data_IF_164271851215
#
_entry.id   IF_164271851215
#
_cell.length_a   1.000
_cell.length_b   1.000
_cell.length_c   1.000
_cell.angle_alpha   90.00
_cell.angle_beta   90.00
_cell.angle_gamma   90.00
#
_symmetry.space_group_name_H-M   'P 1'
#
loop_
_entity.id
_entity.type
_entity.pdbx_description
1 polymer ?
#
# COMPACT_ATOMS: atom_id res chain seq x y z
N UNK A 1 -14.01 10.49 0.16
CA UNK A 1 -13.42 9.27 0.54
C UNK A 1 -13.77 8.64 1.74
N UNK A 2 -13.88 7.43 1.31
CA UNK A 2 -14.42 6.70 2.34
C UNK A 2 -13.58 5.76 2.92
N UNK A 3 -13.53 5.76 4.87
CA UNK A 3 -12.36 5.64 5.25
C UNK A 3 -12.73 4.56 6.39
N UNK A 4 -11.66 3.81 6.78
CA UNK A 4 -12.31 2.70 8.54
C UNK A 4 -11.50 3.15 9.08
N UNK A 5 -11.75 3.59 10.54
CA UNK A 5 -11.36 4.09 11.16
C UNK A 5 -10.62 3.78 12.40
N UNK A 6 -9.46 4.03 12.94
CA UNK A 6 -9.51 3.38 15.11
C UNK A 6 -8.67 4.79 15.59
N UNK A 7 -9.04 4.72 16.89
CA UNK A 7 -9.06 5.33 17.81
C UNK A 7 -8.63 7.16 17.57
N UNK A 8 -10.13 7.72 17.28
CA UNK A 8 -9.92 8.95 16.62
C UNK A 8 -9.72 9.79 17.64
N UNK A 9 -10.06 9.40 18.86
CA UNK A 9 -9.28 10.55 20.17
C UNK A 9 -7.82 11.09 19.74
N UNK A 10 -7.57 10.37 19.17
CA UNK A 10 -5.80 10.76 19.22
C UNK A 10 -5.88 11.54 18.18
N UNK A 11 -4.32 12.52 19.02
CA UNK A 11 -4.05 13.61 17.74
C UNK A 11 -3.04 13.22 16.97
N UNK A 12 -2.34 12.14 16.81
CA UNK A 12 -1.24 11.98 15.84
C UNK A 12 -2.49 11.24 14.96
N UNK A 13 -1.75 11.33 14.22
CA UNK A 13 -2.67 10.51 12.68
C UNK A 13 -1.57 9.65 12.26
N UNK A 14 -2.17 8.72 11.83
CA UNK A 14 -1.32 7.29 10.71
C UNK A 14 -2.70 7.30 9.37
N UNK A 15 -2.33 7.03 8.35
CA UNK A 15 -2.56 6.89 7.25
C UNK A 15 -1.96 5.11 6.71
N UNK A 16 -2.84 4.30 6.62
CA UNK A 16 -2.25 2.94 5.98
C UNK A 16 -3.04 2.98 4.86
N UNK A 17 -2.20 2.66 3.48
CA UNK A 17 -3.20 2.77 2.01
C UNK A 17 -2.54 1.17 2.28
N UNK A 18 -3.86 0.47 1.66
CA UNK A 18 -3.47 -1.17 1.19
C UNK A 18 -3.00 -1.89 0.04
N UNK A 19 -2.72 -2.78 -0.25
CA UNK A 19 -2.50 -3.63 -1.56
C UNK A 19 -3.68 -3.29 -2.47
N UNK A 20 -3.05 -3.62 -3.61
CA UNK A 20 -4.15 -4.04 -4.97
C UNK A 20 -4.99 -5.33 -4.92
N UNK A 21 -6.51 -5.03 -4.85
CA UNK A 21 -6.95 -6.81 -4.81
C UNK A 21 -7.04 -6.86 -3.08
N UNK A 22 -7.11 -5.91 -2.68
CA UNK A 22 -6.74 -6.07 -1.37
C UNK A 22 -7.74 -4.97 -0.35
N UNK A 23 -8.17 -4.98 0.81
CA UNK A 23 -8.95 -3.58 1.64
C UNK A 23 -8.56 -3.89 3.04
N UNK A 24 -9.34 -2.59 3.87
CA UNK A 24 -9.10 -2.31 5.03
C UNK A 24 -8.42 -2.80 6.25
N UNK A 25 -9.00 -4.58 5.83
CA UNK A 25 -8.47 -5.48 6.76
C UNK A 25 -6.47 -5.95 6.60
N UNK A 26 -6.37 -5.56 5.35
CA UNK A 26 -4.81 -5.38 4.95
C UNK A 26 -4.10 -4.91 6.48
N UNK A 27 -4.51 -4.12 7.06
CA UNK A 27 -4.10 -3.51 8.21
C UNK A 27 -4.62 -3.51 9.51
N UNK A 28 -6.02 -4.44 9.88
CA UNK A 28 -6.06 -4.21 10.90
C UNK A 28 -5.83 -4.44 12.24
N UNK A 29 -4.95 -5.40 12.17
CA UNK A 29 -4.36 -5.95 13.01
C UNK A 29 -3.57 -4.76 13.50
N UNK A 30 -2.85 -4.28 12.99
CA UNK A 30 -1.55 -2.90 12.75
C UNK A 30 -2.73 -2.59 13.81
N UNK A 31 -3.51 -1.44 12.92
CA UNK A 31 -4.54 -0.36 13.00
C UNK A 31 -5.14 -0.80 14.69
N UNK A 32 -5.47 -1.95 15.15
CA UNK A 32 -5.90 -2.38 16.02
C UNK A 32 -4.90 -2.38 17.23
N UNK A 33 -3.34 -2.43 16.99
CA UNK A 33 -2.54 -2.54 18.09
C UNK A 33 -2.01 -0.73 18.23
N UNK A 34 -2.12 0.11 17.11
CA UNK A 34 -1.97 1.40 17.19
C UNK A 34 -2.62 2.30 17.70
N UNK A 35 -4.19 2.03 17.47
CA UNK A 35 -5.26 2.83 18.17
C UNK A 35 -5.22 3.77 19.84
N UNK A 36 -4.49 2.94 20.53
CA UNK A 36 -4.38 3.19 21.55
C UNK A 36 -3.44 4.16 21.92
N UNK A 37 -2.89 4.53 20.78
CA UNK A 37 -1.81 5.95 20.86
C UNK A 37 -2.20 6.86 19.99
N UNK A 38 -2.57 6.36 18.72
CA UNK A 38 -2.43 6.97 17.28
C UNK A 38 -4.01 6.76 16.46
N UNK A 39 -4.79 8.15 16.04
CA UNK A 39 -6.08 8.03 14.98
C UNK A 39 -5.25 7.39 13.60
N UNK A 40 -5.56 5.98 13.23
CA UNK A 40 -5.20 5.02 12.39
C UNK A 40 -6.43 5.23 11.32
N UNK A 41 -6.33 5.79 9.76
CA UNK A 41 -7.09 5.86 9.29
C UNK A 41 -6.96 5.08 7.95
N UNK A 42 -7.65 4.51 7.22
CA UNK A 42 -7.46 3.55 6.25
C UNK A 42 -8.49 3.67 5.37
N UNK A 43 -7.72 4.50 4.02
CA UNK A 43 -8.91 4.75 2.82
C UNK A 43 -9.06 3.71 2.04
N UNK A 44 -10.13 3.40 1.51
CA UNK A 44 -10.80 2.18 0.52
C UNK A 44 -10.43 2.99 -0.96
N UNK A 45 -9.01 2.68 -1.24
CA UNK A 45 -8.51 2.80 -2.40
C UNK A 45 -9.77 3.07 -3.71
N UNK A 46 -9.69 3.77 -4.41
CA UNK A 46 -10.60 3.65 -5.68
C UNK A 46 -10.73 1.83 -6.55
N UNK A 47 -11.65 1.55 -7.18
CA UNK A 47 -11.48 0.63 -7.68
C UNK A 47 -12.05 -0.88 -6.66
N UNK A 48 -12.12 -0.35 -5.42
CA UNK A 48 -11.46 -1.72 -4.19
C UNK A 48 -12.92 -1.71 -3.74
N UNK A 49 -13.09 -2.88 -3.31
CA UNK A 49 -14.50 -3.00 -2.64
C UNK A 49 -14.69 -1.88 -1.00
N UNK A 50 -15.48 -1.11 -1.23
CA UNK A 50 -16.32 -0.34 -0.32
C UNK A 50 -16.19 1.26 -0.37
N UNK A 51 -15.11 1.75 -1.25
CA UNK A 51 -15.12 2.48 -2.21
C UNK A 51 -15.72 3.01 -2.74
N UNK A 52 -15.95 4.66 -2.90
CA UNK A 52 -17.15 5.26 -3.72
C UNK A 52 -16.83 5.55 -5.29
N UNK A 53 -15.77 5.27 -5.92
CA UNK A 53 -14.90 5.72 -6.97
C UNK A 53 -14.05 4.33 -7.75
N UNK A 54 -14.29 4.34 -9.00
CA UNK A 54 -13.45 3.67 -10.09
C UNK A 54 -11.68 4.10 -10.02
N UNK A 55 -11.26 2.88 -10.10
CA UNK A 55 -9.59 3.10 -10.50
C UNK A 55 -9.35 4.05 -11.46
N UNK A 56 -8.83 4.69 -11.54
CA UNK A 56 -8.27 5.47 -12.83
C UNK A 56 -6.69 5.45 -12.81
N UNK A 57 -5.93 6.01 -12.33
CA UNK A 57 -4.83 6.12 -12.18
C UNK A 57 -3.92 6.45 -10.85
N UNK A 58 -2.58 5.62 -10.64
CA UNK A 58 -1.98 6.35 -8.93
C UNK A 58 -1.66 7.55 -8.69
N UNK A 59 -1.67 8.34 -10.17
CA UNK A 59 -1.66 9.82 -9.95
C UNK A 59 -2.68 10.52 -9.50
N UNK A 60 -4.31 10.25 -9.50
CA UNK A 60 -5.23 10.55 -9.43
C UNK A 60 -5.46 10.04 -7.85
N UNK A 61 -5.03 8.93 -7.94
CA UNK A 61 -5.02 8.16 -6.25
C UNK A 61 -4.69 8.92 -4.92
N UNK A 62 -2.94 9.55 -5.82
CA UNK A 62 -2.15 10.39 -4.73
C UNK A 62 -2.51 11.69 -4.51
N UNK A 63 -3.36 12.38 -5.73
CA UNK A 63 -3.64 13.64 -5.69
C UNK A 63 -4.92 13.67 -4.64
N UNK A 64 -5.95 12.92 -4.86
CA UNK A 64 -7.56 12.71 -4.04
C UNK A 64 -6.85 12.43 -2.64
N UNK A 65 -5.70 11.50 -2.29
CA UNK A 65 -5.50 11.01 -0.70
C UNK A 65 -5.02 12.59 -0.10
N UNK A 66 -3.96 12.99 -1.69
CA UNK A 66 -3.22 14.38 -0.94
C UNK A 66 -4.43 15.61 -0.80
N UNK A 67 -5.08 15.57 -1.49
CA UNK A 67 -6.39 16.91 -0.67
C UNK A 67 -7.66 16.04 0.45
N UNK A 68 -7.52 15.08 0.39
CA UNK A 68 -8.12 14.38 1.09
C UNK A 68 -7.50 14.93 2.83
N UNK A 69 -5.81 14.56 3.07
CA UNK A 69 -5.16 15.55 3.91
C UNK A 69 -4.93 16.55 4.07
N UNK A 70 -5.20 17.35 3.24
CA UNK A 70 -5.19 18.79 2.98
C UNK A 70 -6.18 19.33 3.51
N UNK A 71 -7.50 18.52 3.93
CA UNK A 71 -9.16 19.21 3.88
C UNK A 71 -9.37 19.03 5.62
N UNK A 72 -8.68 17.05 6.38
CA UNK A 72 -9.00 16.60 6.96
C UNK A 72 -7.95 17.31 8.16
N UNK A 73 -6.67 17.23 7.43
CA UNK A 73 -5.29 17.07 8.42
C UNK A 73 -4.76 18.22 8.34
N UNK A 74 -5.16 19.59 7.88
CA UNK A 74 -4.56 20.41 7.37
C UNK A 74 -2.81 20.46 6.98
N UNK A 75 -2.65 19.55 5.95
CA UNK A 75 -1.59 19.19 4.97
C UNK A 75 -1.02 18.40 5.20
N UNK A 76 -0.93 18.05 6.51
CA UNK A 76 0.50 17.16 7.25
C UNK A 76 0.09 15.98 7.81
N UNK A 77 0.36 14.58 8.25
CA UNK A 77 0.00 13.71 8.88
C UNK A 77 1.38 13.45 9.28
N UNK A 78 1.37 12.40 10.60
CA UNK A 78 2.69 11.69 11.42
C UNK A 78 3.02 10.55 10.51
N UNK A 79 2.37 10.05 10.16
CA UNK A 79 3.02 8.64 9.42
C UNK A 79 1.76 8.19 7.98
N UNK A 80 2.53 7.75 7.04
CA UNK A 80 2.02 7.28 5.80
C UNK A 80 2.89 5.74 5.57
N UNK A 81 1.89 4.81 6.26
CA UNK A 81 2.30 3.47 5.66
C UNK A 81 1.43 3.08 4.23
N UNK A 82 2.49 1.73 2.96
CA UNK A 82 1.67 1.66 1.73
C UNK A 82 2.28 0.51 1.52
N UNK A 83 1.88 -0.60 1.34
CA UNK A 83 1.48 -1.85 0.97
C UNK A 83 1.68 -1.95 -0.59
N UNK A 84 2.19 -2.49 -1.47
CA UNK A 84 2.22 -2.80 -3.07
C UNK A 84 1.87 -1.60 -3.77
N UNK A 85 0.70 -1.50 -4.35
CA UNK A 85 -0.06 -0.30 -4.95
C UNK A 85 -0.54 0.97 -4.43
N UNK A 86 -0.61 0.38 -2.86
CA UNK A 86 -0.46 1.38 -1.74
C UNK A 86 1.18 2.62 -1.56
N UNK A 87 1.69 1.50 -1.80
CA UNK A 87 3.37 1.69 -1.60
C UNK A 87 3.89 2.62 -2.77
N UNK A 88 3.19 2.42 -3.83
CA UNK A 88 2.88 3.19 -5.42
C UNK A 88 2.49 4.64 -5.34
N UNK A 89 0.99 4.40 -4.55
CA UNK A 89 0.76 5.22 -4.43
C UNK A 89 1.51 6.58 -3.06
N UNK A 90 1.99 6.04 -1.94
CA UNK A 90 2.72 6.69 -1.18
C UNK A 90 4.27 7.40 -1.86
N UNK A 91 4.78 6.33 -2.95
CA UNK A 91 5.85 6.99 -3.66
C UNK A 91 5.56 8.13 -4.23
N UNK A 92 4.40 8.29 -5.32
CA UNK A 92 3.60 9.12 -5.99
C UNK A 92 3.22 10.59 -4.96
N UNK A 93 2.76 10.49 -4.10
CA UNK A 93 2.48 11.33 -2.95
C UNK A 93 3.60 11.78 -2.37
N UNK A 94 4.81 11.25 -2.22
CA UNK A 94 5.80 12.24 -1.41
C UNK A 94 6.66 12.92 -2.71
N UNK A 95 6.40 12.56 -4.12
CA UNK A 95 6.97 12.78 -5.10
C UNK A 95 6.30 14.11 -5.91
N UNK A 96 5.15 14.48 -5.38
CA UNK A 96 4.48 15.50 -5.69
C UNK A 96 4.15 16.64 -3.92
N UNK A 97 4.67 16.09 -3.08
CA UNK A 97 4.57 17.19 -2.33
C UNK A 97 5.43 16.32 -1.01
N UNK A 98 6.70 17.22 -0.62
CA UNK A 98 8.04 16.99 0.19
C UNK A 98 7.26 16.88 1.36
N UNK A 99 6.35 17.42 1.76
CA UNK A 99 6.05 17.51 3.71
C UNK A 99 4.75 16.94 4.07
N UNK A 100 4.21 15.58 2.58
CA UNK A 100 2.83 15.39 3.32
C UNK A 100 2.80 14.48 4.75
N UNK A 101 3.90 14.10 4.91
CA UNK A 101 4.32 13.26 6.34
C UNK A 101 5.45 13.37 6.87
N UNK A 102 5.60 13.57 8.33
CA UNK A 102 7.01 13.00 8.82
C UNK A 102 7.84 11.75 8.45
N UNK A 103 6.93 10.71 8.59
CA UNK A 103 7.29 9.14 8.38
C UNK A 103 6.39 8.44 7.41
N UNK A 104 7.70 8.24 6.26
CA UNK A 104 6.72 6.89 5.56
C UNK A 104 7.22 5.61 5.82
N UNK A 105 6.57 4.64 5.57
CA UNK A 105 6.78 3.27 5.64
C UNK A 105 6.50 2.60 4.09
N UNK A 106 7.14 2.23 3.21
CA UNK A 106 7.03 1.75 1.79
C UNK A 106 7.45 0.06 1.89
N UNK A 107 6.31 -0.77 1.67
CA UNK A 107 6.06 -1.92 1.47
C UNK A 107 6.25 -2.54 -0.12
N UNK A 108 7.17 -2.88 -0.26
CA UNK A 108 6.90 -3.75 -1.25
C UNK A 108 6.01 -3.05 -2.97
N UNK A 109 6.83 -1.60 -2.81
CA UNK A 109 6.17 -1.26 -4.10
C UNK A 109 7.10 -1.20 -5.44
N UNK A 110 6.06 -1.62 -6.45
CA UNK A 110 6.95 -1.70 -7.48
C UNK A 110 7.17 -0.44 -8.72
N UNK A 111 8.40 0.20 -8.65
CA UNK A 111 8.90 1.14 -8.95
C UNK A 111 9.27 1.32 -10.42
N UNK A 112 9.82 -0.03 -10.96
CA UNK A 112 10.24 -0.60 -12.17
C UNK A 112 9.41 -1.01 -13.19
N UNK A 113 8.69 -0.12 -14.13
CA UNK A 113 8.05 -0.99 -14.91
C UNK A 113 8.39 -2.05 -15.69
N UNK A 114 7.41 -3.49 -15.65
CA UNK A 114 7.47 -4.48 -15.67
C UNK A 114 6.22 -4.84 -18.02
N UNK A 115 6.92 -4.04 -18.62
CA UNK A 115 6.05 -3.79 -19.87
C UNK A 115 5.13 -4.80 -20.77
N UNK A 116 6.22 -6.63 -20.29
CA UNK A 116 5.38 -7.72 -20.93
C UNK A 116 3.96 -8.11 -19.93
N UNK A 117 4.56 -7.71 -18.52
CA UNK A 117 3.19 -7.85 -17.59
C UNK A 117 1.84 -7.03 -18.08
N UNK A 118 2.60 -5.78 -18.33
CA UNK A 118 1.40 -4.48 -18.26
C UNK A 118 0.67 -4.92 -19.67
N UNK A 119 1.21 -5.44 -20.99
CA UNK A 119 0.43 -5.73 -21.94
C UNK A 119 -0.17 -7.38 -22.05
N UNK A 120 -0.11 -7.78 -20.90
CA UNK A 120 -1.06 -9.12 -20.71
C UNK A 120 -2.34 -8.80 -19.72
N UNK A 121 -2.09 -8.21 -18.68
CA UNK A 121 -3.14 -8.28 -17.47
C UNK A 121 -4.27 -8.07 -18.68
N UNK A 122 -4.67 -7.47 -19.39
CA UNK A 122 -6.18 -7.55 -20.38
C UNK A 122 -5.95 -9.00 -21.14
N UNK A 123 -5.25 -9.23 -21.61
CA UNK A 123 -5.96 -10.83 -22.17
C UNK A 123 -6.17 -11.61 -21.11
N UNK A 124 -5.42 -12.11 -19.83
CA UNK A 124 -5.16 -12.55 -18.97
C UNK A 124 -6.44 -12.26 -18.30
N UNK A 125 -6.98 -11.19 -17.83
CA UNK A 125 -8.35 -10.66 -17.03
C UNK A 125 -9.30 -10.74 -18.39
N UNK A 126 -9.61 -10.72 -19.00
CA UNK A 126 -10.51 -11.02 -20.00
C UNK A 126 -10.86 -12.58 -19.80
N UNK A 127 -9.92 -13.38 -19.83
CA UNK A 127 -10.26 -14.79 -19.86
C UNK A 127 -10.45 -15.73 -18.64
N UNK A 128 -9.76 -14.99 -17.19
CA UNK A 128 -9.99 -15.77 -16.55
C UNK A 128 -10.60 -14.57 -15.29
N UNK A 129 -11.04 -13.93 -15.57
CA UNK A 129 -11.83 -13.07 -14.48
C UNK A 129 -12.85 -13.43 -13.59
N UNK A 130 -13.72 -14.56 -14.74
CA UNK A 130 -15.24 -15.36 -13.57
C UNK A 130 -14.40 -16.33 -13.11
N UNK A 131 -12.78 -16.83 -13.23
CA UNK A 131 -12.44 -17.85 -11.89
C UNK A 131 -12.31 -16.80 -11.12
N UNK A 132 -11.76 -15.75 -10.58
CA UNK A 132 -11.79 -14.87 -9.36
C UNK A 132 -13.10 -15.09 -8.45
N UNK A 133 -14.06 -15.26 -8.85
CA UNK A 133 -15.63 -15.10 -8.34
C UNK A 133 -15.63 -16.73 -7.80
N UNK A 134 -14.72 -17.35 -8.14
CA UNK A 134 -15.07 -19.09 -7.64
C UNK A 134 -13.76 -19.51 -6.67
N UNK A 135 -15.19 -19.69 -5.65
CA UNK A 135 -13.81 -20.23 -4.03
C UNK A 135 -13.11 -20.72 -4.29
N UNK A 136 -12.90 -21.83 -4.95
CA UNK A 136 -11.64 -22.73 -4.88
C UNK A 136 -10.81 -22.02 -5.50
N UNK A 137 -10.99 -21.45 -6.43
CA UNK A 137 -9.85 -20.34 -6.81
C UNK A 137 -9.18 -19.22 -6.35
N UNK A 138 -9.99 -18.49 -5.98
CA UNK A 138 -9.65 -17.53 -4.53
C UNK A 138 -8.72 -18.41 -3.79
N UNK A 139 -9.06 -19.52 -2.99
CA UNK A 139 -8.51 -20.37 -1.68
C UNK A 139 -6.91 -20.70 -2.84
N UNK A 140 -7.13 -20.94 -3.69
CA UNK A 140 -5.61 -21.20 -4.47
C UNK A 140 -4.59 -19.80 -4.60
N UNK A 141 -5.48 -18.97 -5.03
CA UNK A 141 -4.43 -17.72 -5.37
C UNK A 141 -4.28 -17.08 -3.57
N UNK A 142 -5.20 -16.86 -2.61
CA UNK A 142 -5.03 -16.66 -1.33
C UNK A 142 -3.72 -17.51 -0.72
N UNK A 143 -3.80 -18.47 -1.33
CA UNK A 143 -2.62 -19.67 -0.64
C UNK A 143 -1.17 -19.16 -1.08
N UNK A 144 -1.24 -18.49 -2.26
CA UNK A 144 0.03 -18.15 -3.15
C UNK A 144 0.38 -17.05 -2.45
N UNK A 145 -0.63 -16.35 -2.67
CA UNK A 145 -0.19 -14.69 -1.73
C UNK A 145 0.22 -15.00 -0.45
N UNK A 146 0.32 -15.90 0.66
CA UNK A 146 0.73 -16.41 1.84
C UNK A 146 0.16 -15.41 3.10
N UNK A 147 -0.73 -15.25 2.72
CA UNK A 147 -2.14 -13.97 3.81
C UNK A 147 -2.66 -14.85 4.47
N UNK A 148 -2.62 -14.53 5.84
CA UNK A 148 -2.87 -15.82 7.15
C UNK A 148 -4.19 -16.10 6.85
N UNK A 149 -4.60 -17.23 7.67
CA UNK A 149 -5.85 -17.89 7.33
C UNK A 149 -7.06 -17.23 7.13
N UNK A 150 -7.37 -16.51 8.45
CA UNK A 150 -8.63 -15.83 9.28
C UNK A 150 -9.27 -14.77 8.23
N UNK A 151 -8.17 -14.37 7.43
CA UNK A 151 -8.45 -13.30 6.67
C UNK A 151 -8.72 -13.84 5.38
N UNK A 152 -9.24 -14.99 4.98
CA UNK A 152 -9.58 -15.28 3.95
C UNK A 152 -11.32 -15.21 3.42
N UNK A 153 -12.11 -15.00 4.57
CA UNK A 153 -13.84 -14.79 4.16
C UNK A 153 -13.52 -13.09 3.66
N UNK A 154 -12.78 -12.21 4.10
CA UNK A 154 -12.26 -11.20 4.33
C UNK A 154 -12.11 -10.92 2.99
N UNK A 155 -10.63 -11.43 2.04
CA UNK A 155 -10.34 -11.23 1.11
C UNK A 155 -11.40 -12.30 -0.14
N UNK A 156 -12.51 -12.81 0.44
CA UNK A 156 -12.76 -13.29 -1.28
C UNK A 156 -14.24 -12.55 -1.17
N UNK A 157 -14.92 -11.94 -0.04
CA UNK A 157 -15.98 -10.91 -0.11
C UNK A 157 -15.40 -10.32 -0.21
N UNK A 158 -14.52 -9.40 -0.84
CA UNK A 158 -14.18 -8.02 -1.07
C UNK A 158 -13.38 -8.25 -2.68
N UNK A 159 -12.86 -9.26 -2.66
CA UNK A 159 -12.44 -9.59 -4.42
C UNK A 159 -13.40 -9.64 -4.89
N UNK A 160 -14.68 -10.44 -4.79
CA UNK A 160 -15.68 -10.36 -5.51
C UNK A 160 -16.37 -9.38 -5.73
N UNK A 161 -16.30 -8.27 -5.29
CA UNK A 161 -17.11 -6.81 -5.73
C UNK A 161 -16.17 -5.84 -6.38
N UNK A 162 -14.95 -6.16 -6.61
CA UNK A 162 -13.88 -5.67 -7.30
C UNK A 162 -14.55 -6.12 -9.07
N UNK A 163 -14.68 -4.68 -9.78
CA UNK A 163 -15.52 -4.94 -11.41
C UNK A 163 -14.30 -5.43 -11.89
N UNK A 164 -14.16 -6.22 -12.94
CA UNK A 164 -13.03 -6.32 -14.60
C UNK A 164 -12.26 -5.20 -14.68
N UNK A 165 -13.32 -4.07 -15.07
CA UNK A 165 -12.41 -2.84 -15.21
C UNK A 165 -11.40 -1.73 -14.47
N UNK A 166 -12.19 -2.36 -13.29
CA UNK A 166 -11.39 -2.15 -12.20
C UNK A 166 -10.13 -2.73 -12.04
N UNK A 167 -10.15 -3.98 -11.92
CA UNK A 167 -8.99 -5.12 -11.43
C UNK A 167 -7.96 -4.29 -12.98
N UNK A 168 -8.64 -4.93 -14.13
CA UNK A 168 -7.77 -4.11 -15.48
C UNK A 168 -6.55 -2.70 -14.71
N UNK A 169 -7.71 -2.16 -14.63
CA UNK A 169 -6.92 -0.26 -14.31
C UNK A 169 -5.79 -0.54 -13.35
N UNK A 170 -6.08 -1.17 -12.21
CA UNK A 170 -4.90 -0.78 -11.18
C UNK A 170 -4.01 -2.01 -11.19
N UNK A 171 -4.21 -3.02 -12.14
CA UNK A 171 -2.95 -3.60 -12.39
C UNK A 171 -2.21 -3.50 -13.68
N UNK A 172 -2.81 -2.78 -14.60
CA UNK A 172 -2.19 -1.97 -15.14
C UNK A 172 -1.21 -0.72 -15.11
N UNK A 173 -1.76 -0.01 -14.29
CA UNK A 173 -1.32 1.04 -13.42
C UNK A 173 0.01 0.58 -12.58
N UNK A 174 -0.46 -0.71 -11.43
CA UNK A 174 0.77 -1.08 -11.15
C UNK A 174 1.46 -1.97 -11.80
N UNK A 175 1.91 -2.48 -12.55
CA UNK A 175 2.88 -3.35 -13.95
C UNK A 175 3.42 -1.85 -14.78
N UNK A 176 2.82 -0.97 -14.74
CA UNK A 176 4.06 0.17 -15.34
C UNK A 176 4.15 1.57 -14.81
N UNK A 177 4.09 1.55 -13.30
CA UNK A 177 4.63 2.96 -12.82
C UNK A 177 5.91 2.68 -12.43
N UNK A 178 6.46 4.46 -12.51
CA UNK A 178 8.13 4.38 -12.27
C UNK A 178 8.06 5.73 -11.73
N UNK A 179 8.74 6.02 -10.94
CA UNK A 179 9.63 6.96 -10.56
C UNK A 179 9.41 8.39 -10.96
N UNK A 180 8.75 9.02 -10.53
CA UNK A 180 8.50 10.67 -11.12
C UNK A 180 9.58 11.65 -10.09
N UNK A 181 10.06 12.82 -11.00
CA UNK A 181 10.91 13.35 -10.35
C UNK A 181 10.17 14.38 -9.15
N UNK A 182 10.79 14.61 -8.09
CA UNK A 182 10.27 15.33 -7.10
C UNK A 182 10.33 14.49 -5.70
N UNK A 183 10.59 13.15 -5.85
CA UNK A 183 10.81 12.07 -4.83
C UNK A 183 11.70 12.28 -3.63
N UNK A 184 13.02 13.07 -4.56
CA UNK A 184 14.37 13.05 -3.77
C UNK A 184 14.76 14.35 -3.12
N UNK A 185 13.34 15.07 -2.95
CA UNK A 185 12.98 16.49 -2.59
C UNK A 185 11.97 15.98 -0.51
N UNK A 186 11.54 15.02 -0.77
CA UNK A 186 10.68 14.74 0.40
C UNK A 186 11.49 14.61 1.60
N UNK A 187 10.44 15.57 2.56
CA UNK A 187 11.53 15.92 3.98
C UNK A 187 10.92 14.34 4.91
N UNK A 188 10.14 13.88 4.30
CA UNK A 188 9.51 12.42 5.56
C UNK A 188 11.05 11.61 5.90
N UNK A 189 11.19 11.26 7.11
CA UNK A 189 11.82 9.73 7.05
C UNK A 189 11.00 8.85 6.87
N UNK A 190 12.08 8.24 5.58
CA UNK A 190 11.30 7.28 4.86
C UNK A 190 12.33 5.71 5.01
N UNK A 191 11.44 4.97 5.78
CA UNK A 191 11.78 3.65 5.61
C UNK A 191 11.55 2.56 4.57
N UNK A 192 11.97 1.75 3.57
CA UNK A 192 11.52 1.06 2.51
C UNK A 192 11.97 -0.74 3.28
N UNK A 193 10.90 -1.27 2.44
CA UNK A 193 10.74 -3.04 3.34
C UNK A 193 10.25 -3.50 1.80
N UNK A 194 10.68 -4.95 1.70
CA UNK A 194 10.82 -5.94 0.67
C UNK A 194 11.46 -7.54 1.23
N UNK A 195 10.31 -8.23 1.05
CA UNK A 195 10.86 -9.90 0.98
C UNK A 195 11.72 -10.44 -0.17
N UNK A 196 12.76 -10.73 0.88
CA UNK A 196 13.59 -11.54 0.02
C UNK A 196 13.12 -12.58 -1.03
N UNK A 197 12.19 -13.09 -0.68
CA UNK A 197 11.56 -14.06 -1.53
C UNK A 197 10.95 -13.53 -3.20
N UNK A 198 10.81 -12.27 -2.93
CA UNK A 198 9.96 -11.54 -4.19
C UNK A 198 10.55 -11.63 -5.46
N UNK A 199 9.79 -11.02 -6.55
CA UNK A 199 10.45 -11.72 -7.38
C UNK A 199 11.63 -10.31 -7.77
N UNK A 200 12.48 -10.73 -8.59
CA UNK A 200 13.85 -9.49 -8.46
C UNK A 200 13.46 -8.07 -9.17
N UNK A 201 12.45 -7.78 -9.74
CA UNK A 201 12.08 -6.59 -9.72
C UNK A 201 12.00 -5.46 -8.24
N UNK A 202 11.13 -6.46 -8.06
CA UNK A 202 10.39 -6.20 -5.82
C UNK A 202 11.81 -5.61 -5.51
N UNK A 203 12.88 -6.33 -5.17
CA UNK A 203 13.70 -6.02 -5.00
C UNK A 203 14.87 -4.98 -5.59
N UNK A 204 14.70 -4.50 -6.91
CA UNK A 204 15.44 -4.15 -7.58
C UNK A 204 14.93 -2.26 -7.33
N UNK A 205 13.51 -2.52 -7.17
CA UNK A 205 12.31 -1.36 -6.85
C UNK A 205 12.57 -0.61 -5.44
N UNK A 206 13.06 -1.74 -4.44
CA UNK A 206 12.92 -1.04 -2.96
C UNK A 206 14.65 -0.86 -2.97
N UNK A 207 15.55 -1.29 -3.96
CA UNK A 207 16.94 -0.60 -4.08
C UNK A 207 16.90 0.82 -4.65
N UNK A 208 16.36 0.80 -5.93
CA UNK A 208 16.19 2.27 -6.76
C UNK A 208 15.53 3.37 -5.46
N UNK A 209 14.23 3.34 -4.46
CA UNK A 209 13.62 4.02 -3.84
C UNK A 209 14.82 4.15 -3.29
N UNK A 210 15.16 3.89 -2.47
CA UNK A 210 16.49 3.67 -1.74
C UNK A 210 17.66 4.58 -2.09
N UNK A 211 18.07 4.34 -3.29
CA UNK A 211 18.93 5.53 -3.85
C UNK A 211 18.59 7.04 -4.40
N UNK A 212 17.12 6.81 -4.52
CA UNK A 212 16.43 7.80 -4.68
C UNK A 212 16.18 8.96 -3.61
N UNK A 213 15.82 8.15 -2.55
CA UNK A 213 15.16 9.03 -1.42
C UNK A 213 16.84 9.21 -0.53
N UNK A 214 17.11 10.56 -0.17
CA UNK A 214 18.42 11.14 0.65
C UNK A 214 18.13 10.29 2.04
N UNK A 215 18.68 9.77 2.64
CA UNK A 215 18.55 9.23 4.22
C UNK A 215 17.68 8.45 4.60
N UNK A 216 17.01 7.51 3.67
CA UNK A 216 15.96 6.78 3.36
C UNK A 216 16.79 5.33 4.43
N UNK A 217 15.86 4.21 4.59
CA UNK A 217 16.60 3.06 5.16
C UNK A 217 15.58 2.02 4.14
N UNK A 218 16.80 0.87 3.98
CA UNK A 218 16.27 -0.37 3.46
C UNK A 218 16.31 -1.50 4.31
N UNK A 219 15.31 -2.09 4.46
CA UNK A 219 15.43 -3.84 4.70
C UNK A 219 14.94 -4.56 4.21
N UNK A 220 15.56 -5.54 3.36
CA UNK A 220 15.23 -6.78 2.98
C UNK A 220 14.93 -8.09 3.86
N UNK A 221 13.63 -7.86 4.00
CA UNK A 221 13.46 -9.49 4.95
C UNK A 221 13.50 -10.82 4.81
N UNK A 222 14.72 -11.27 5.32
CA UNK A 222 15.03 -12.47 4.32
C UNK A 222 13.97 -13.46 3.91
N UNK A 223 13.05 -13.98 5.28
CA UNK A 223 11.77 -14.88 5.11
C UNK A 223 10.97 -14.58 4.65
N UNK A 224 10.72 -13.40 4.36
CA UNK A 224 8.88 -12.61 3.56
C UNK A 224 8.94 -12.93 2.22
N UNK A 225 7.70 -13.33 2.00
CA UNK A 225 7.28 -12.87 0.71
C UNK A 225 6.69 -11.62 0.43
N UNK A 226 5.65 -11.19 -0.64
CA UNK A 226 5.24 -9.83 -1.28
C UNK A 226 4.01 -9.91 -0.37
N UNK A 227 4.20 -8.27 1.06
CA UNK A 227 3.24 -8.00 1.79
C UNK A 227 3.28 -8.93 2.99
N UNK A 228 3.96 -9.72 3.22
CA UNK A 228 3.84 -10.39 4.29
C UNK A 228 4.19 -9.91 5.78
N UNK A 229 4.82 -8.77 5.45
CA UNK A 229 5.10 -8.03 6.84
C UNK A 229 3.79 -7.27 7.47
N UNK A 230 3.36 -6.34 6.68
CA UNK A 230 2.41 -5.65 7.52
C UNK A 230 1.12 -6.87 7.67
N UNK A 231 0.65 -7.69 6.37
CA UNK A 231 -0.52 -8.87 6.28
C UNK A 231 -0.26 -9.62 7.74
N UNK A 232 1.24 -9.93 7.85
CA UNK A 232 1.00 -11.53 8.62
C UNK A 232 1.87 -11.23 9.96
N UNK A 233 2.55 -9.92 10.07
CA UNK A 233 3.28 -9.29 11.69
C UNK A 233 3.33 -8.60 11.89
N UNK A 234 1.80 -7.80 12.11
CA UNK A 234 1.17 -6.62 12.21
C UNK A 234 1.91 -6.34 13.61
N UNK A 235 2.11 -7.28 14.37
CA UNK A 235 3.27 -6.44 15.58
C UNK A 235 4.55 -6.26 15.46
N UNK A 236 5.41 -6.53 14.35
CA UNK A 236 6.15 -6.36 13.50
C UNK A 236 6.25 -4.70 13.45
N UNK A 237 4.88 -4.49 12.70
CA UNK A 237 4.94 -3.32 11.42
C UNK A 237 4.56 -2.29 12.43
N UNK A 238 3.66 -2.39 13.11
CA UNK A 238 2.89 -1.21 14.48
C UNK A 238 4.61 -1.08 15.26
N UNK A 239 5.55 -1.91 15.76
CA UNK A 239 6.37 -1.40 16.63
C UNK A 239 7.31 -1.21 15.45
N UNK A 240 7.57 -1.26 14.41
CA UNK A 240 8.41 -0.42 13.94
C UNK A 240 7.75 1.14 13.35
N UNK A 241 6.57 1.10 12.91
CA UNK A 241 5.81 2.50 12.87
C UNK A 241 6.18 3.38 13.92
N UNK A 242 6.10 2.46 15.48
CA UNK A 242 5.92 3.47 16.72
C UNK A 242 7.50 3.75 16.63
N UNK A 243 8.66 2.71 16.79
CA UNK A 243 10.19 3.06 16.94
C UNK A 243 9.96 4.44 15.79
N UNK A 244 9.61 4.47 14.62
CA UNK A 244 9.99 5.77 13.64
C UNK A 244 9.25 6.58 14.01
N UNK A 245 8.44 6.85 14.58
CA UNK A 245 7.54 8.20 15.18
C UNK A 245 8.33 8.21 16.51
N UNK A 246 8.84 7.81 17.54
CA UNK A 246 9.44 7.78 18.97
C UNK A 246 10.96 7.96 18.62
N UNK A 247 11.47 7.92 17.42
CA UNK A 247 12.79 8.72 17.24
C UNK A 247 12.71 9.61 17.28
N UNK A 248 13.27 10.47 18.06
CA UNK A 248 14.02 12.16 18.38
C UNK A 248 14.24 12.44 17.03
N UNK A 249 14.40 13.51 16.43
CA UNK A 249 15.01 14.26 15.54
C UNK A 249 16.12 14.57 16.38
N UNK A 250 17.35 14.01 16.13
CA UNK A 250 18.83 14.63 17.18
C UNK A 250 19.32 15.04 16.13
#
# INVERSE_FOLDING_TARGET
MVTVEFGEHNKEVIILLHGGGLSWWNYRDAAELLKEKYHVVIPLLPGHAGSDKDFTTIEDCAKDLTSYIDHEYGGSVAFIGGLSLGGQILVEMLSVRSDICRYALIESALVTPMKLTHALVKPMMDSSFGLIKKEWFARLQFKYLKIKADLFDDYYRDTCKITKENMISFLKANSNYFVKKGLEKTKAKVSIFAGKKEMGNMIRSARLLHEIIPGSSLTILDRFCHGEFSINYADEYARKAEQMMEEKES
#
